data_IF_402464278039
#
_entry.id   IF_402464278039
#
_cell.length_a   1.000
_cell.length_b   1.000
_cell.length_c   1.000
_cell.angle_alpha   90.00
_cell.angle_beta   90.00
_cell.angle_gamma   90.00
#
_symmetry.space_group_name_H-M   'P 1'
#
loop_
_entity.id
_entity.type
_entity.pdbx_description
1 polymer ?
#
# COMPACT_ATOMS: atom_id res chain seq x y z
N UNK A 1 -32.87 22.74 -17.56
CA UNK A 1 -32.90 23.38 -16.70
C UNK A 1 -31.54 23.41 -15.40
N UNK A 2 -30.88 24.06 -15.00
CA UNK A 2 -29.52 24.13 -14.34
C UNK A 2 -30.29 24.94 -13.05
N UNK A 3 -29.56 24.38 -12.08
CA UNK A 3 -29.89 25.53 -11.13
C UNK A 3 -31.41 24.95 -10.06
N UNK A 4 -31.31 23.41 -10.08
CA UNK A 4 -33.06 23.29 -9.13
C UNK A 4 -32.21 23.70 -7.53
N UNK A 5 -33.16 24.50 -6.38
CA UNK A 5 -32.77 24.02 -5.08
C UNK A 5 -33.21 23.18 -4.36
N UNK A 6 -32.48 22.15 -3.76
CA UNK A 6 -31.91 20.76 -2.87
C UNK A 6 -33.68 21.32 -2.03
N UNK A 7 -33.89 20.01 -1.45
CA UNK A 7 -34.98 19.57 -0.57
C UNK A 7 -36.32 20.32 -1.00
N UNK A 8 -36.45 20.34 -1.93
CA UNK A 8 -38.05 21.75 -2.77
C UNK A 8 -38.90 20.22 -3.57
N UNK A 9 -39.71 20.58 -3.20
CA UNK A 9 -40.53 20.10 -4.10
C UNK A 9 -40.80 20.75 -5.22
N UNK A 10 -40.77 20.36 -6.59
CA UNK A 10 -40.70 20.32 -8.04
C UNK A 10 -42.17 19.90 -8.57
N UNK A 11 -42.72 20.88 -9.33
CA UNK A 11 -44.15 20.31 -9.91
C UNK A 11 -43.72 20.18 -11.57
N UNK A 12 -43.28 19.33 -12.39
CA UNK A 12 -43.26 19.50 -13.78
C UNK A 12 -44.31 19.07 -14.74
N UNK A 13 -44.69 20.19 -15.43
CA UNK A 13 -45.41 20.01 -16.48
C UNK A 13 -45.55 20.16 -18.02
N UNK A 14 -45.72 18.80 -18.59
CA UNK A 14 -45.40 19.09 -20.05
C UNK A 14 -46.77 18.81 -20.82
N UNK A 15 -46.21 19.67 -21.85
CA UNK A 15 -47.79 19.65 -23.07
C UNK A 15 -47.19 20.44 -23.96
N UNK A 16 -47.75 19.07 -25.10
CA UNK A 16 -47.77 20.01 -26.87
C UNK A 16 -47.84 20.76 -27.17
N UNK A 17 -47.10 21.43 -28.16
CA UNK A 17 -47.62 22.58 -28.81
C UNK A 17 -47.49 22.56 -30.38
N UNK A 18 -48.84 23.34 -31.13
CA UNK A 18 -48.84 23.27 -32.37
C UNK A 18 -48.59 24.72 -32.92
N UNK A 19 -48.69 25.49 -34.02
CA UNK A 19 -49.23 26.49 -34.96
C UNK A 19 -50.35 26.87 -34.10
N UNK A 20 -51.28 26.27 -34.14
CA UNK A 20 -52.83 26.50 -33.18
C UNK A 20 -52.92 26.88 -31.81
N UNK A 21 -51.74 26.54 -31.63
CA UNK A 21 -52.30 25.93 -29.84
C UNK A 21 -51.54 24.84 -29.06
N UNK A 22 -51.72 24.83 -27.63
CA UNK A 22 -51.11 24.17 -26.79
C UNK A 22 -52.16 22.68 -26.51
N UNK A 23 -52.08 21.63 -26.37
CA UNK A 23 -52.85 20.37 -26.02
C UNK A 23 -52.92 20.47 -24.66
N UNK A 24 -53.56 19.32 -23.59
CA UNK A 24 -53.67 19.43 -22.66
C UNK A 24 -52.26 18.84 -21.94
N UNK A 25 -52.12 19.13 -20.49
CA UNK A 25 -50.89 19.16 -19.78
C UNK A 25 -50.87 17.45 -18.82
N UNK A 26 -49.43 16.44 -18.74
CA UNK A 26 -49.33 16.28 -17.77
C UNK A 26 -48.83 16.52 -16.82
N UNK A 27 -48.23 16.46 -15.53
CA UNK A 27 -47.85 17.13 -14.94
C UNK A 27 -47.13 15.63 -13.76
N UNK A 28 -46.01 15.83 -13.40
CA UNK A 28 -45.70 15.05 -11.78
C UNK A 28 -44.83 16.08 -10.99
N UNK A 29 -44.99 15.19 -9.81
CA UNK A 29 -44.08 16.13 -8.28
C UNK A 29 -42.83 14.81 -8.43
N UNK A 30 -41.72 15.99 -8.22
CA UNK A 30 -40.77 15.32 -7.56
C UNK A 30 -40.07 16.41 -6.45
N UNK A 31 -39.19 15.73 -5.49
CA UNK A 31 -38.77 16.21 -4.45
C UNK A 31 -37.72 16.39 -5.14
N UNK A 32 -36.50 17.21 -5.00
CA UNK A 32 -35.32 17.94 -5.40
C UNK A 32 -34.55 17.18 -4.11
N UNK A 33 -33.29 16.02 -4.54
CA UNK A 33 -32.11 15.57 -3.57
C UNK A 33 -31.53 16.44 -2.14
N UNK A 34 -31.28 16.41 -1.51
CA UNK A 34 -30.24 16.81 -0.63
C UNK A 34 -29.26 17.53 -1.52
N UNK A 35 -28.49 18.56 -1.09
CA UNK A 35 -27.09 18.91 -1.03
C UNK A 35 -26.08 18.16 -1.14
N UNK A 36 -24.91 17.64 -1.60
CA UNK A 36 -24.60 16.94 -1.33
C UNK A 36 -23.35 17.70 -0.43
N UNK A 37 -22.63 16.66 0.85
CA UNK A 37 -21.76 16.94 1.74
C UNK A 37 -20.74 16.63 1.86
N UNK A 38 -19.71 17.12 1.89
CA UNK A 38 -18.32 16.61 2.03
C UNK A 38 -18.61 15.06 3.08
N UNK A 39 -17.81 13.96 2.62
CA UNK A 39 -17.75 12.89 3.70
C UNK A 39 -16.63 13.54 5.13
N UNK A 40 -16.59 12.55 6.19
CA UNK A 40 -16.46 12.40 7.15
C UNK A 40 -15.09 11.35 7.32
N UNK A 41 -14.04 12.38 7.82
CA UNK A 41 -12.69 11.05 7.86
C UNK A 41 -13.11 9.70 8.83
N UNK A 42 -12.53 8.98 8.34
CA UNK A 42 -12.54 7.41 9.17
C UNK A 42 -12.04 7.68 10.45
N UNK A 43 -12.45 6.86 11.24
CA UNK A 43 -12.24 6.74 12.91
C UNK A 43 -11.61 5.25 12.94
N UNK A 44 -10.87 5.72 14.18
CA UNK A 44 -10.46 3.92 14.89
C UNK A 44 -9.30 3.43 13.65
N UNK A 45 -8.63 4.37 13.61
CA UNK A 45 -7.16 3.57 12.21
C UNK A 45 -6.35 2.85 13.34
N UNK A 46 -6.03 1.50 12.88
CA UNK A 46 -6.11 0.57 13.89
C UNK A 46 -4.96 -0.55 13.28
N UNK A 47 -3.69 -0.86 13.27
CA UNK A 47 -2.80 -2.11 12.53
C UNK A 47 -3.41 -3.16 13.30
N UNK A 48 -3.63 -4.18 12.44
CA UNK A 48 -4.57 -5.21 12.93
C UNK A 48 -2.93 -6.51 12.78
N UNK A 49 -2.72 -6.27 11.75
CA UNK A 49 -1.43 -7.51 11.29
C UNK A 49 -0.64 -7.00 10.77
N UNK A 50 1.08 -7.12 10.63
CA UNK A 50 1.87 -6.54 10.26
C UNK A 50 2.71 -8.00 9.14
N UNK A 51 2.99 -7.49 8.08
CA UNK A 51 4.01 -8.57 7.00
C UNK A 51 4.93 -8.02 6.84
N UNK A 52 5.89 -9.25 5.98
CA UNK A 52 7.05 -8.49 5.42
C UNK A 52 6.77 -7.51 4.30
N UNK A 53 5.85 -7.25 3.98
CA UNK A 53 5.41 -6.21 2.33
C UNK A 53 4.04 -6.15 2.68
N UNK A 54 3.63 -6.40 3.75
CA UNK A 54 2.29 -5.69 3.54
C UNK A 54 1.42 -5.39 4.97
N UNK A 55 0.64 -4.73 5.33
CA UNK A 55 -0.22 -4.93 6.68
C UNK A 55 -1.39 -4.56 6.55
N UNK A 56 -2.52 -4.83 7.46
CA UNK A 56 -4.27 -5.01 7.61
C UNK A 56 -4.23 -4.06 8.65
N UNK A 57 -4.89 -2.82 7.61
CA UNK A 57 -5.45 -1.82 8.86
C UNK A 57 -7.10 -2.33 9.21
N UNK A 58 -7.99 -1.49 10.02
CA UNK A 58 -8.89 -1.82 10.77
C UNK A 58 -9.43 -0.08 10.78
N UNK A 59 -10.69 -0.01 10.43
CA UNK A 59 -11.28 1.69 10.45
C UNK A 59 -13.07 1.81 10.74
N UNK A 60 -13.15 2.23 10.83
CA UNK A 60 -14.81 3.17 10.89
C UNK A 60 -14.53 4.10 9.94
N UNK A 61 -15.74 3.47 8.77
CA UNK A 61 -16.00 4.42 7.43
C UNK A 61 -16.83 5.78 8.46
N UNK A 62 -16.14 6.75 7.65
CA UNK A 62 -17.06 8.13 8.29
C UNK A 62 -18.34 8.60 7.63
N UNK A 63 -19.00 9.42 7.53
CA UNK A 63 -20.64 9.57 7.12
C UNK A 63 -20.30 9.77 5.60
N UNK A 64 -20.87 9.32 4.68
CA UNK A 64 -20.73 9.40 3.07
C UNK A 64 -21.43 10.63 2.72
N UNK A 65 -21.79 11.59 3.09
CA UNK A 65 -22.05 12.78 2.96
C UNK A 65 -23.73 13.12 2.31
N UNK A 66 -24.21 11.92 2.67
CA UNK A 66 -25.73 11.89 1.82
C UNK A 66 -25.93 11.19 0.64
N UNK A 67 -24.78 10.75 -0.24
CA UNK A 67 -24.86 10.16 -1.49
C UNK A 67 -25.72 8.81 -1.38
N UNK A 68 -26.38 8.81 -2.70
CA UNK A 68 -28.03 8.03 -2.84
C UNK A 68 -27.31 6.48 -2.37
N UNK A 69 -27.48 5.97 -1.85
CA UNK A 69 -27.89 4.67 -1.24
C UNK A 69 -28.99 4.13 -0.70
N UNK A 70 -30.03 3.05 -1.57
CA UNK A 70 -31.29 3.17 -1.13
C UNK A 70 -31.53 2.02 -0.33
N UNK A 71 -30.06 1.39 0.34
CA UNK A 71 -30.08 0.11 1.34
C UNK A 71 -29.01 0.98 2.34
N UNK A 72 -29.27 1.09 3.27
CA UNK A 72 -28.73 1.50 4.34
C UNK A 72 -28.17 0.48 5.08
N UNK A 73 -26.90 -0.44 4.59
CA UNK A 73 -26.10 -0.83 5.72
C UNK A 73 -24.69 -0.13 6.43
N UNK A 74 -25.22 -0.21 7.62
CA UNK A 74 -24.50 0.62 8.53
C UNK A 74 -23.21 -0.22 9.01
N UNK A 75 -21.96 -0.02 8.18
CA UNK A 75 -20.74 -0.57 8.30
C UNK A 75 -19.64 -0.32 9.52
N UNK A 76 -20.32 -0.93 10.54
CA UNK A 76 -19.48 -0.24 11.53
C UNK A 76 -17.81 -0.17 11.17
N UNK A 77 -17.48 -1.49 11.06
CA UNK A 77 -16.20 -1.55 10.67
C UNK A 77 -15.47 -2.34 8.92
N UNK A 78 -14.41 -2.12 8.77
CA UNK A 78 -13.82 -1.96 7.61
C UNK A 78 -12.35 -2.10 7.42
N UNK A 79 -12.00 -3.73 6.50
CA UNK A 79 -10.68 -3.91 6.60
C UNK A 79 -9.80 -2.89 5.55
N UNK A 80 -8.35 -2.96 5.08
CA UNK A 80 -7.85 -2.74 4.36
C UNK A 80 -6.35 -3.55 4.28
N UNK A 81 -6.23 -4.30 3.26
CA UNK A 81 -4.91 -4.82 3.08
C UNK A 81 -3.94 -3.35 2.39
N UNK A 82 -3.29 -3.35 2.75
CA UNK A 82 -1.70 -2.38 2.09
C UNK A 82 -0.72 -3.30 1.87
N UNK A 83 -0.36 -3.26 0.61
CA UNK A 83 0.09 -4.17 0.07
C UNK A 83 1.98 -3.51 -0.65
N UNK A 84 2.63 -3.93 -1.02
CA UNK A 84 4.07 -3.86 -1.11
C UNK A 84 4.63 -2.31 -0.98
N UNK A 85 4.39 -3.10 0.47
CA UNK A 85 5.33 -2.06 1.37
C UNK A 85 7.02 -2.67 1.27
N UNK A 86 7.68 -1.28 1.44
CA UNK A 86 8.97 -2.28 1.92
C UNK A 86 9.26 -2.79 2.88
N UNK A 87 10.10 -4.12 2.81
CA UNK A 87 10.64 -4.85 4.51
C UNK A 87 11.38 -4.25 4.96
N UNK A 88 11.75 -4.26 6.53
CA UNK A 88 12.15 -3.88 7.53
C UNK A 88 11.94 -2.35 7.45
N UNK A 89 11.05 -1.51 7.00
CA UNK A 89 10.96 -0.36 7.24
C UNK A 89 9.66 0.58 8.05
N UNK A 90 10.01 1.49 8.60
CA UNK A 90 9.05 2.12 9.79
C UNK A 90 7.91 2.84 8.54
N UNK A 91 6.66 2.85 9.03
CA UNK A 91 5.49 3.76 8.37
C UNK A 91 4.57 3.87 9.35
N UNK A 92 3.92 5.09 8.81
CA UNK A 92 3.12 5.64 9.37
C UNK A 92 1.58 5.97 8.58
N UNK A 93 0.05 5.45 8.69
CA UNK A 93 -0.74 5.35 7.87
C UNK A 93 -1.84 7.10 8.34
N UNK A 94 -1.99 7.90 7.42
CA UNK A 94 -3.55 8.45 7.25
C UNK A 94 -4.21 7.64 6.03
N UNK A 95 -5.63 8.29 6.40
CA UNK A 95 -6.67 8.00 5.58
C UNK A 95 -7.71 9.09 5.50
N UNK A 96 -8.08 9.17 4.24
CA UNK A 96 -8.98 10.65 4.12
C UNK A 96 -10.16 9.95 3.22
N UNK A 97 -11.51 10.19 3.58
CA UNK A 97 -12.69 9.71 2.40
C UNK A 97 -13.15 10.38 1.40
N UNK A 98 -13.31 9.59 0.42
CA UNK A 98 -13.71 10.76 -1.01
C UNK A 98 -15.16 9.83 -1.23
N UNK A 99 -15.68 11.28 -1.60
CA UNK A 99 -17.47 11.11 -2.22
C UNK A 99 -17.30 12.34 -3.66
N UNK A 100 -18.13 12.20 -4.53
CA UNK A 100 -18.36 12.86 -5.63
C UNK A 100 -18.36 14.35 -5.41
N UNK A 101 -18.43 15.08 -4.09
CA UNK A 101 -18.38 16.24 -3.63
C UNK A 101 -16.71 17.02 -3.42
N UNK A 102 -15.96 15.50 -3.10
CA UNK A 102 -14.85 15.82 -2.95
C UNK A 102 -13.92 15.20 -1.51
N UNK A 103 -13.00 15.54 -1.23
CA UNK A 103 -12.32 14.47 -0.01
C UNK A 103 -12.01 15.28 1.33
N UNK A 104 -12.76 14.41 1.96
CA UNK A 104 -12.43 14.57 3.81
C UNK A 104 -11.21 15.42 4.13
N UNK A 105 -11.09 16.07 5.82
CA UNK A 105 -9.85 15.98 6.02
C UNK A 105 -9.21 14.58 6.63
N UNK A 106 -8.00 14.66 6.53
CA UNK A 106 -7.31 13.13 7.26
C UNK A 106 -7.29 12.88 8.56
N UNK A 107 -7.96 11.63 8.80
CA UNK A 107 -8.25 10.78 9.83
C UNK A 107 -6.94 11.24 10.99
N UNK A 108 -6.97 11.16 12.19
CA UNK A 108 -5.74 10.54 13.35
C UNK A 108 -5.16 9.74 12.57
N UNK A 109 -3.49 10.19 12.25
CA UNK A 109 -2.85 8.84 12.13
C UNK A 109 -2.81 7.44 12.83
N UNK A 110 -2.09 6.28 12.69
CA UNK A 110 -2.07 5.41 13.47
C UNK A 110 -0.26 5.73 14.27
N UNK A 111 -0.50 4.51 15.20
CA UNK A 111 1.01 4.71 15.53
C UNK A 111 2.06 4.45 14.33
N UNK A 112 3.09 4.73 14.72
CA UNK A 112 4.18 3.94 13.74
C UNK A 112 4.23 2.48 13.91
N UNK A 113 4.68 1.96 12.86
CA UNK A 113 5.04 0.50 12.96
C UNK A 113 5.89 0.07 11.96
N UNK A 114 6.57 -0.62 12.33
CA UNK A 114 7.77 -1.89 11.12
C UNK A 114 7.50 -2.91 10.83
N UNK A 115 7.50 -3.16 9.62
CA UNK A 115 7.16 -4.43 8.49
C UNK A 115 8.03 -5.76 9.07
N UNK A 116 8.23 -6.75 8.90
CA UNK A 116 8.83 -7.67 9.40
C UNK A 116 9.79 -7.70 7.94
N UNK A 117 10.96 -8.13 8.92
CA UNK A 117 12.44 -8.77 7.68
C UNK A 117 12.13 -9.44 6.85
N UNK A 118 12.52 -9.24 5.74
CA UNK A 118 12.49 -10.18 4.65
C UNK A 118 13.74 -10.78 4.10
N UNK A 119 14.15 -11.54 3.29
CA UNK A 119 15.44 -12.39 2.29
C UNK A 119 15.92 -10.77 1.80
N UNK A 120 17.41 -10.85 1.21
CA UNK A 120 18.02 -9.94 0.77
C UNK A 120 16.79 -9.58 -1.13
N UNK A 121 16.80 -8.67 -1.37
CA UNK A 121 16.42 -8.27 -2.52
C UNK A 121 17.01 -8.25 -3.93
N UNK A 122 18.18 -7.73 -3.84
CA UNK A 122 19.56 -7.92 -4.62
C UNK A 122 20.48 -9.06 -4.11
N UNK A 123 20.97 -9.69 -5.38
CA UNK A 123 22.36 -10.68 -5.13
C UNK A 123 23.32 -9.87 -5.41
N UNK A 124 24.53 -10.24 -4.70
CA UNK A 124 25.99 -10.06 -4.76
C UNK A 124 26.69 -10.24 -6.74
N UNK A 125 27.19 -9.33 -6.87
CA UNK A 125 27.41 -9.72 -7.97
C UNK A 125 29.27 -9.86 -8.32
N UNK A 126 29.42 -11.26 -8.83
CA UNK A 126 30.82 -11.90 -8.34
C UNK A 126 31.71 -11.06 -9.46
N UNK A 127 33.04 -9.89 -9.31
CA UNK A 127 33.86 -9.41 -9.81
C UNK A 127 34.75 -9.94 -10.64
N UNK A 128 35.17 -11.62 -9.71
CA UNK A 128 36.21 -11.89 -10.29
C UNK A 128 36.78 -13.10 -9.51
N UNK A 129 37.29 -14.10 -10.06
CA UNK A 129 37.67 -15.48 -9.32
C UNK A 129 39.39 -15.72 -9.97
N UNK A 130 40.21 -15.79 -9.65
CA UNK A 130 41.13 -15.95 -9.87
C UNK A 130 42.29 -17.38 -9.19
N UNK A 131 42.86 -18.19 -9.32
CA UNK A 131 43.45 -18.61 -9.12
C UNK A 131 44.86 -17.85 -8.40
N UNK A 132 45.07 -18.63 -7.16
CA UNK A 132 46.28 -17.92 -6.44
C UNK A 132 47.54 -18.49 -6.88
N UNK A 133 47.29 -20.05 -6.68
CA UNK A 133 48.36 -21.01 -6.96
C UNK A 133 47.34 -22.64 -7.13
N UNK A 134 48.01 -23.78 -7.26
CA UNK A 134 47.34 -24.79 -7.72
C UNK A 134 46.75 -25.30 -6.86
N UNK A 135 46.42 -24.63 -5.79
CA UNK A 135 45.22 -24.96 -4.85
C UNK A 135 45.09 -24.20 -4.06
N UNK A 136 45.02 -22.55 -4.36
CA UNK A 136 43.76 -21.50 -3.77
C UNK A 136 43.42 -20.89 -5.05
N UNK A 137 42.29 -20.65 -4.57
CA UNK A 137 41.18 -19.74 -5.55
C UNK A 137 40.70 -18.58 -4.31
N UNK A 138 40.72 -17.14 -4.80
CA UNK A 138 40.33 -15.99 -4.49
C UNK A 138 39.36 -15.83 -5.29
N UNK A 139 38.03 -15.22 -4.73
CA UNK A 139 36.57 -15.00 -5.17
C UNK A 139 36.52 -12.94 -4.34
N UNK A 140 36.46 -12.18 -5.42
CA UNK A 140 35.79 -10.70 -5.05
C UNK A 140 34.47 -10.86 -5.80
N UNK A 141 33.32 -10.34 -4.96
CA UNK A 141 32.09 -9.38 -5.38
C UNK A 141 31.84 -8.01 -4.92
N UNK A 142 30.96 -7.55 -5.63
CA UNK A 142 30.07 -6.32 -5.22
C UNK A 142 29.18 -6.50 -3.78
N UNK A 143 29.45 -5.78 -2.78
CA UNK A 143 28.18 -6.15 -1.82
C UNK A 143 26.97 -5.12 -2.26
N UNK A 144 25.54 -6.15 -1.63
CA UNK A 144 24.55 -5.30 -2.07
C UNK A 144 24.26 -4.46 -1.10
N UNK A 145 23.47 -3.52 -1.66
CA UNK A 145 22.96 -2.10 -0.75
C UNK A 145 22.31 -2.23 0.44
N UNK A 146 22.72 -1.65 1.28
CA UNK A 146 22.48 -1.31 2.79
C UNK A 146 20.64 -2.22 2.82
N UNK A 147 20.09 -0.92 2.02
CA UNK A 147 18.28 -0.89 2.11
C UNK A 147 18.01 -2.58 1.36
N UNK A 148 18.93 -3.21 0.61
CA UNK A 148 18.38 -4.65 0.00
C UNK A 148 18.43 -5.46 0.71
N UNK A 149 18.93 -5.55 2.07
CA UNK A 149 19.30 -6.84 2.61
C UNK A 149 18.06 -6.93 3.64
N UNK A 150 16.87 -6.21 3.54
CA UNK A 150 15.42 -6.07 4.17
C UNK A 150 15.72 -6.36 6.13
N UNK A 151 16.53 -6.65 6.42
CA UNK A 151 17.03 -6.82 7.75
C UNK A 151 18.15 -5.69 8.41
N UNK A 152 17.56 -6.17 9.79
CA UNK A 152 18.06 -4.85 10.61
C UNK A 152 19.27 -5.48 11.17
N UNK A 153 20.49 -5.50 11.20
CA UNK A 153 22.02 -5.40 11.83
C UNK A 153 22.45 -4.15 11.74
N UNK A 154 22.46 -3.37 12.63
CA UNK A 154 23.39 -2.23 13.52
C UNK A 154 24.25 -2.67 13.24
N UNK A 155 25.22 -4.12 13.89
CA UNK A 155 26.16 -4.88 14.58
C UNK A 155 26.73 -5.60 13.72
N UNK A 156 26.06 -5.86 12.24
CA UNK A 156 26.38 -6.92 11.28
C UNK A 156 25.92 -8.47 11.35
N UNK A 157 25.85 -8.75 12.63
CA UNK A 157 26.09 -10.40 12.92
C UNK A 157 24.66 -11.39 12.16
N UNK A 158 24.19 -10.71 12.22
CA UNK A 158 22.70 -11.44 11.36
C UNK A 158 22.41 -11.55 10.19
N UNK A 159 23.60 -10.73 8.86
CA UNK A 159 23.58 -10.46 7.78
C UNK A 159 24.55 -10.68 7.49
N UNK A 160 24.82 -11.59 5.99
CA UNK A 160 26.23 -12.21 5.48
C UNK A 160 26.05 -12.57 4.48
N UNK A 161 27.04 -13.42 3.99
CA UNK A 161 27.22 -14.44 2.33
C UNK A 161 27.75 -15.63 2.97
N UNK A 162 26.52 -16.95 1.81
CA UNK A 162 26.74 -18.27 2.17
C UNK A 162 27.88 -18.31 0.94
N UNK A 163 29.18 -18.70 0.65
CA UNK A 163 29.94 -18.78 -0.18
C UNK A 163 30.24 -20.29 -0.54
N UNK A 164 29.61 -20.93 -1.36
CA UNK A 164 29.81 -22.52 -2.13
C UNK A 164 30.62 -22.72 -2.76
N UNK A 165 31.52 -23.56 -3.00
CA UNK A 165 32.27 -24.43 -3.99
C UNK A 165 31.85 -25.73 -4.59
N UNK A 166 31.29 -25.71 -5.77
CA UNK A 166 30.70 -27.11 -5.97
C UNK A 166 31.67 -28.33 -6.54
N UNK A 167 32.90 -28.74 -5.68
CA UNK A 167 34.26 -29.43 -5.89
C UNK A 167 33.27 -30.81 -5.29
N UNK A 168 34.63 -32.25 -5.19
CA UNK A 168 34.18 -33.14 -4.67
C UNK A 168 33.82 -33.04 -3.02
N UNK A 169 34.07 -31.74 -2.31
CA UNK A 169 34.07 -31.56 -0.82
C UNK A 169 32.46 -30.81 -0.89
N UNK A 170 31.94 -30.43 -1.70
CA UNK A 170 30.60 -29.10 -1.48
C UNK A 170 31.16 -28.27 -0.52
N UNK A 171 31.97 -27.77 -0.53
CA UNK A 171 32.69 -26.88 0.51
C UNK A 171 31.82 -25.68 0.59
N UNK A 172 31.17 -25.39 1.92
CA UNK A 172 30.60 -24.20 2.19
C UNK A 172 31.17 -23.48 3.37
N UNK A 173 30.63 -22.10 3.17
CA UNK A 173 31.34 -20.97 4.23
C UNK A 173 30.27 -20.18 4.39
N UNK A 174 29.65 -19.56 5.92
CA UNK A 174 28.68 -18.64 5.96
C UNK A 174 29.47 -17.23 6.88
N UNK A 175 29.25 -16.40 6.24
CA UNK A 175 30.02 -15.01 6.51
C UNK A 175 28.82 -14.24 7.53
N UNK A 176 29.54 -13.64 8.53
CA UNK A 176 28.41 -12.33 9.26
C UNK A 176 28.65 -11.37 9.67
N UNK A 177 29.24 -10.80 8.21
CA UNK A 177 29.81 -9.67 7.73
C UNK A 177 29.24 -9.22 6.52
N UNK A 178 28.43 -8.30 6.19
CA UNK A 178 27.50 -7.75 5.28
C UNK A 178 28.38 -6.68 4.22
N UNK A 179 29.34 -6.29 4.92
CA UNK A 179 30.54 -5.40 4.11
C UNK A 179 31.99 -6.24 3.28
N UNK A 180 31.86 -8.01 3.73
CA UNK A 180 32.91 -8.95 3.08
C UNK A 180 32.53 -8.43 1.63
N UNK A 181 33.73 -8.44 0.69
CA UNK A 181 33.57 -8.94 -0.52
C UNK A 181 34.66 -9.65 -1.38
N UNK A 182 35.26 -10.18 -0.65
CA UNK A 182 36.09 -11.30 -0.67
C UNK A 182 36.52 -12.51 0.18
N UNK A 183 36.76 -13.72 -0.65
CA UNK A 183 37.14 -15.39 0.41
C UNK A 183 38.16 -15.58 -0.35
N UNK A 184 38.86 -16.42 0.42
CA UNK A 184 39.61 -17.44 -0.45
C UNK A 184 39.75 -18.74 0.10
N UNK A 185 39.02 -19.79 -0.63
CA UNK A 185 39.30 -21.31 -0.75
C UNK A 185 41.26 -21.26 -0.86
N UNK A 186 41.66 -22.37 0.02
CA UNK A 186 42.67 -22.69 0.41
C UNK A 186 42.30 -24.48 0.40
N UNK A 187 43.71 -25.53 -0.26
CA UNK A 187 44.16 -26.39 -0.06
C UNK A 187 42.61 -27.18 -0.84
N UNK A 188 42.49 -26.68 -1.85
CA UNK A 188 41.43 -27.38 -2.86
C UNK A 188 42.13 -29.28 -3.28
#
# INVERSE_FOLDING_TARGET
>A
INNLIATTWYVISVRAKTRKGFGLKCSASIESGYPLEMPSPPTNLEIISIDKRSAVIQYSPGYTGKTNILYSFHIEQSKLILRDLYSNRLYRIRMSAVNINGISNTCVPTEFFRTKPDVPSSVPQILLAQAINSSSIRVWWMPIATNEWNSMSSTGKDIGYLISMNDSLARTIKTEDALKTEFIFNNL
#
